data_IF_555272273893
#
_entry.id   IF_555272273893
#
_cell.length_a   1.000
_cell.length_b   1.000
_cell.length_c   1.000
_cell.angle_alpha   90.00
_cell.angle_beta   90.00
_cell.angle_gamma   90.00
#
_symmetry.space_group_name_H-M   'P 1'
#
loop_
_entity.id
_entity.type
_entity.pdbx_description
1 polymer ?
#
# COMPACT_ATOMS: atom_id res chain seq x y z
N UNK A 1 -40.76 3.63 -33.22
CA UNK A 1 -39.24 3.39 -33.83
C UNK A 1 -38.14 3.09 -33.51
N UNK A 2 -37.09 1.96 -33.60
CA UNK A 2 -35.96 1.62 -32.17
C UNK A 2 -34.45 2.50 -32.67
N UNK A 3 -34.09 3.03 -32.39
CA UNK A 3 -32.34 3.40 -32.95
C UNK A 3 -31.61 3.42 -32.36
N UNK A 4 -30.63 3.05 -32.90
CA UNK A 4 -29.27 1.58 -32.17
C UNK A 4 -28.43 2.46 -32.23
N UNK A 5 -27.53 3.51 -30.90
CA UNK A 5 -26.16 3.91 -31.10
C UNK A 5 -25.30 3.11 -30.66
N UNK A 6 -24.10 3.12 -31.32
CA UNK A 6 -22.73 2.65 -30.90
C UNK A 6 -21.95 3.38 -31.19
N UNK A 7 -20.48 3.19 -30.61
CA UNK A 7 -19.40 3.80 -30.72
C UNK A 7 -18.39 3.24 -30.95
N UNK A 8 -17.55 3.77 -31.79
CA UNK A 8 -15.76 3.33 -32.38
C UNK A 8 -14.92 4.25 -31.64
N UNK A 9 -13.62 4.07 -32.18
CA UNK A 9 -12.54 4.91 -32.24
C UNK A 9 -12.55 6.24 -32.68
N UNK A 10 -13.54 6.32 -33.90
CA UNK A 10 -13.63 7.72 -34.48
C UNK A 10 -14.47 8.24 -33.94
N UNK A 11 -15.57 7.64 -33.38
CA UNK A 11 -16.81 8.52 -32.41
C UNK A 11 -17.87 7.75 -32.21
N UNK A 12 -19.21 8.55 -32.21
CA UNK A 12 -20.86 7.65 -32.10
C UNK A 12 -21.30 7.43 -33.17
N UNK A 13 -22.44 6.70 -33.53
CA UNK A 13 -22.86 6.62 -34.88
C UNK A 13 -23.93 6.02 -34.63
N UNK A 14 -25.31 6.50 -34.93
CA UNK A 14 -26.50 6.19 -35.17
C UNK A 14 -27.10 5.46 -36.15
N UNK A 15 -27.54 4.34 -36.23
CA UNK A 15 -28.23 3.61 -37.07
C UNK A 15 -29.93 3.04 -36.91
N UNK A 16 -30.93 3.03 -37.89
CA UNK A 16 -32.16 2.25 -37.85
C UNK A 16 -32.11 0.93 -37.50
N UNK A 17 -33.29 0.47 -37.80
CA UNK A 17 -33.52 -1.09 -37.72
C UNK A 17 -32.94 -1.97 -38.73
N UNK A 18 -32.88 -1.11 -39.77
CA UNK A 18 -32.49 -2.19 -41.30
C UNK A 18 -30.43 -1.45 -40.85
N UNK A 19 -29.93 -1.60 -40.08
CA UNK A 19 -28.91 -1.38 -40.34
C UNK A 19 -28.15 0.09 -40.96
N UNK A 20 -29.19 1.17 -41.47
CA UNK A 20 -28.86 2.51 -42.34
C UNK A 20 -28.65 3.14 -41.42
N UNK A 21 -27.20 3.89 -41.61
CA UNK A 21 -26.31 5.16 -40.51
C UNK A 21 -27.28 6.09 -40.79
N UNK A 22 -27.98 6.83 -39.92
CA UNK A 22 -29.20 7.83 -39.60
C UNK A 22 -27.95 9.06 -39.15
N UNK A 23 -27.35 8.36 -38.51
CA UNK A 23 -26.31 10.09 -37.63
C UNK A 23 -25.05 9.44 -37.44
N UNK A 24 -23.72 10.39 -37.56
CA UNK A 24 -22.88 10.17 -37.12
C UNK A 24 -21.91 11.54 -36.43
N UNK A 25 -21.79 11.17 -34.92
CA UNK A 25 -20.79 12.27 -34.40
C UNK A 25 -19.19 12.00 -34.43
N UNK A 26 -18.60 12.10 -35.04
CA UNK A 26 -17.18 12.14 -35.00
C UNK A 26 -16.35 13.05 -33.44
N UNK A 27 -15.10 12.27 -33.19
CA UNK A 27 -14.36 13.28 -32.57
C UNK A 27 -13.41 14.18 -33.15
N UNK A 28 -13.04 15.11 -32.87
CA UNK A 28 -11.82 15.83 -33.20
C UNK A 28 -10.67 14.86 -33.45
N UNK A 29 -9.77 15.05 -34.32
CA UNK A 29 -8.60 14.02 -34.86
C UNK A 29 -7.37 13.95 -33.35
N UNK A 30 -7.73 15.53 -32.80
CA UNK A 30 -6.78 15.45 -31.25
C UNK A 30 -7.16 15.77 -30.17
N UNK A 31 -8.36 14.95 -29.86
CA UNK A 31 -9.23 15.13 -29.09
C UNK A 31 -9.73 13.11 -28.73
N UNK A 32 -8.99 12.79 -29.87
CA UNK A 32 -10.15 10.92 -29.88
C UNK A 32 -9.46 10.16 -28.71
N UNK A 33 -7.70 10.52 -28.47
CA UNK A 33 -7.78 9.52 -26.53
C UNK A 33 -8.14 10.38 -25.58
N UNK A 34 -8.41 11.57 -25.75
CA UNK A 34 -9.02 12.35 -24.92
C UNK A 34 -10.15 11.70 -24.54
N UNK A 35 -11.29 11.65 -25.37
CA UNK A 35 -12.59 10.84 -25.26
C UNK A 35 -12.82 9.33 -25.23
N UNK A 36 -12.18 9.03 -25.40
CA UNK A 36 -12.08 7.71 -25.32
C UNK A 36 -11.46 7.15 -23.61
N UNK A 37 -10.48 8.16 -23.44
CA UNK A 37 -10.29 7.99 -21.75
C UNK A 37 -11.34 8.58 -21.02
N UNK A 38 -12.35 9.80 -21.51
CA UNK A 38 -13.58 9.81 -20.65
C UNK A 38 -14.32 9.01 -20.45
N UNK A 39 -14.70 8.36 -21.57
CA UNK A 39 -15.45 7.00 -22.14
C UNK A 39 -15.56 6.14 -21.00
N UNK A 40 -13.96 5.27 -21.30
CA UNK A 40 -13.49 4.60 -20.02
C UNK A 40 -13.85 5.08 -18.58
N UNK A 41 -13.55 6.26 -18.03
CA UNK A 41 -13.91 6.91 -16.96
C UNK A 41 -15.42 7.79 -16.42
N UNK A 42 -15.87 6.72 -17.17
CA UNK A 42 -17.92 6.83 -17.23
C UNK A 42 -18.11 7.83 -17.56
N UNK A 43 -17.22 9.27 -18.19
CA UNK A 43 -17.89 10.60 -18.22
C UNK A 43 -18.47 10.61 -19.66
N UNK A 44 -19.41 11.03 -19.51
CA UNK A 44 -20.66 11.18 -20.58
C UNK A 44 -19.72 12.33 -21.99
N UNK A 45 -19.43 12.34 -22.82
CA UNK A 45 -18.65 12.71 -23.84
C UNK A 45 -19.97 13.73 -24.72
N UNK A 46 -19.57 14.97 -24.85
CA UNK A 46 -20.68 15.61 -25.87
C UNK A 46 -21.09 15.01 -26.99
N UNK A 47 -20.11 14.32 -27.60
CA UNK A 47 -20.54 13.77 -29.06
C UNK A 47 -21.77 12.71 -28.37
N UNK A 48 -21.80 11.87 -27.38
CA UNK A 48 -22.77 10.79 -27.34
C UNK A 48 -23.83 11.40 -26.87
N UNK A 49 -23.85 13.05 -26.16
CA UNK A 49 -25.14 13.79 -26.20
C UNK A 49 -25.28 14.39 -26.97
N UNK A 50 -24.96 15.04 -27.77
CA UNK A 50 -25.96 15.18 -29.44
C UNK A 50 -26.26 14.34 -30.12
N UNK A 51 -25.24 13.11 -30.17
CA UNK A 51 -26.10 12.11 -31.32
C UNK A 51 -27.76 11.86 -30.69
N UNK A 52 -27.67 11.81 -29.05
CA UNK A 52 -29.10 11.15 -28.43
C UNK A 52 -29.83 12.12 -28.85
N UNK A 53 -29.76 13.80 -28.18
CA UNK A 53 -30.53 14.44 -28.60
C UNK A 53 -31.13 14.94 -30.49
N UNK A 54 -30.13 14.46 -31.11
CA UNK A 54 -30.54 15.00 -32.29
C UNK A 54 -31.83 13.41 -32.63
N UNK A 55 -31.18 12.19 -32.61
CA UNK A 55 -32.05 11.36 -32.91
C UNK A 55 -33.58 11.05 -31.85
N UNK A 56 -33.46 11.70 -30.61
CA UNK A 56 -34.65 11.56 -29.47
C UNK A 56 -35.79 12.31 -29.95
N UNK A 57 -35.88 13.01 -31.04
CA UNK A 57 -36.81 13.71 -32.35
C UNK A 57 -38.11 12.15 -32.64
N UNK A 58 -36.89 12.07 -33.25
CA UNK A 58 -37.78 10.72 -34.52
C UNK A 58 -37.54 9.28 -33.70
N UNK A 59 -37.67 8.98 -32.98
CA UNK A 59 -37.25 7.68 -32.69
C UNK A 59 -37.92 7.62 -30.75
N UNK A 60 -38.62 6.53 -30.78
CA UNK A 60 -39.45 6.45 -29.48
C UNK A 60 -38.31 5.87 -28.32
N UNK A 61 -37.59 4.74 -28.93
CA UNK A 61 -36.91 4.30 -28.51
C UNK A 61 -35.09 4.00 -28.40
N UNK A 62 -34.46 4.42 -28.08
CA UNK A 62 -32.81 4.35 -28.17
C UNK A 62 -31.99 3.24 -27.38
N UNK A 63 -31.49 2.54 -28.39
CA UNK A 63 -30.46 1.23 -27.21
C UNK A 63 -29.32 1.73 -27.76
N UNK A 64 -28.29 2.20 -26.52
CA UNK A 64 -26.87 2.37 -26.78
C UNK A 64 -26.17 1.54 -26.22
N UNK A 65 -24.94 1.22 -26.77
CA UNK A 65 -23.72 0.77 -26.23
C UNK A 65 -22.56 1.70 -25.35
N UNK A 66 -23.05 0.92 -23.91
CA UNK A 66 -22.36 2.29 -22.76
C UNK A 66 -21.58 1.57 -21.57
N UNK A 67 -20.89 2.32 -21.22
CA UNK A 67 -20.18 1.16 -19.98
C UNK A 67 -21.12 2.09 -18.47
N UNK A 68 -21.78 3.27 -18.92
CA UNK A 68 -22.68 4.25 -17.89
C UNK A 68 -24.29 3.71 -17.61
N UNK A 69 -24.84 4.17 -16.49
CA UNK A 69 -26.12 3.67 -15.95
C UNK A 69 -26.93 4.62 -17.02
N UNK A 70 -27.94 3.42 -16.91
CA UNK A 70 -29.27 4.60 -17.38
C UNK A 70 -29.55 6.02 -17.19
N UNK A 71 -29.33 6.09 -15.69
CA UNK A 71 -30.01 7.00 -14.76
C UNK A 71 -29.07 8.23 -15.00
N UNK A 72 -27.73 7.87 -15.96
CA UNK A 72 -26.80 8.99 -15.85
C UNK A 72 -27.27 10.22 -16.89
N UNK A 73 -28.08 9.39 -17.91
CA UNK A 73 -28.55 10.02 -19.28
C UNK A 73 -29.52 11.26 -19.19
N UNK A 74 -30.51 10.89 -17.65
CA UNK A 74 -31.36 11.56 -17.93
C UNK A 74 -32.76 11.99 -18.83
N UNK A 75 -32.46 10.82 -19.51
CA UNK A 75 -33.40 10.50 -20.77
C UNK A 75 -34.47 8.90 -20.78
N UNK A 76 -35.71 9.19 -20.45
CA UNK A 76 -36.25 8.11 -20.69
C UNK A 76 -36.47 7.23 -21.91
N UNK A 77 -36.12 7.35 -22.24
CA UNK A 77 -35.93 6.70 -24.14
C UNK A 77 -34.57 5.96 -24.61
N UNK A 78 -33.27 6.21 -23.37
CA UNK A 78 -32.61 5.54 -23.36
C UNK A 78 -32.46 4.40 -22.76
N UNK A 79 -32.38 3.25 -23.46
CA UNK A 79 -31.91 2.13 -23.41
C UNK A 79 -30.54 1.59 -23.19
N UNK A 80 -29.50 0.59 -22.39
CA UNK A 80 -28.76 0.25 -22.78
C UNK A 80 -28.30 -1.05 -23.02
N UNK A 81 -27.88 -1.55 -24.06
CA UNK A 81 -27.81 -2.99 -24.18
C UNK A 81 -26.24 -3.32 -25.37
N UNK A 82 -26.04 -3.88 -24.11
CA UNK A 82 -24.33 -3.77 -25.04
C UNK A 82 -23.86 -5.64 -25.16
N UNK A 83 -23.82 -6.26 -25.69
CA UNK A 83 -23.41 -5.22 -27.61
C UNK A 83 -25.18 -5.38 -27.96
N UNK A 84 -25.14 -4.26 -29.42
CA UNK A 84 -26.54 -4.20 -29.81
C UNK A 84 -26.28 -4.44 -31.29
N UNK A 85 -27.49 -4.29 -31.50
CA UNK A 85 -27.24 -5.20 -33.55
C UNK A 85 -26.42 -4.54 -34.38
N UNK A 86 -26.49 -2.98 -34.06
CA UNK A 86 -25.81 -2.39 -34.99
C UNK A 86 -24.13 -2.22 -34.52
N UNK A 87 -24.18 -2.46 -33.38
CA UNK A 87 -22.33 -2.03 -32.82
C UNK A 87 -22.39 -3.82 -33.66
N UNK A 88 -22.54 -4.78 -33.43
CA UNK A 88 -22.45 -5.98 -34.69
C UNK A 88 -22.39 -5.39 -35.78
N UNK A 89 -23.01 -5.14 -36.46
CA UNK A 89 -22.88 -5.10 -37.70
C UNK A 89 -21.64 -4.03 -38.05
N UNK A 90 -21.85 -2.82 -37.31
CA UNK A 90 -20.65 -1.87 -37.41
C UNK A 90 -19.23 -2.67 -37.19
N UNK A 91 -18.69 -3.81 -36.66
CA UNK A 91 -18.03 -4.22 -36.18
C UNK A 91 -17.20 -5.63 -37.19
N UNK A 92 -18.48 -5.61 -37.80
CA UNK A 92 -18.13 -6.64 -38.97
C UNK A 92 -18.02 -6.04 -40.02
N UNK A 93 -18.33 -5.00 -40.05
CA UNK A 93 -18.19 -4.27 -41.59
C UNK A 93 -17.62 -2.92 -41.50
N UNK A 94 -16.63 -2.46 -40.13
CA UNK A 94 -15.59 -1.60 -39.93
C UNK A 94 -15.36 -0.44 -40.90
N UNK A 95 -14.78 -1.63 -41.91
CA UNK A 95 -13.98 -0.55 -43.43
C UNK A 95 -15.08 0.10 -44.06
N UNK A 96 -16.26 -0.24 -44.03
CA UNK A 96 -17.11 0.55 -45.04
C UNK A 96 -17.54 2.00 -44.08
N UNK A 97 -17.39 1.91 -43.07
CA UNK A 97 -17.43 3.37 -41.58
C UNK A 97 -16.11 3.89 -42.35
N UNK A 98 -15.14 3.82 -42.99
CA UNK A 98 -13.68 4.73 -43.37
C UNK A 98 -12.83 4.25 -42.09
N UNK A 99 -12.86 2.86 -41.10
CA UNK A 99 -12.31 2.69 -40.11
C UNK A 99 -10.94 1.56 -40.91
N UNK A 100 -9.69 2.22 -40.47
CA UNK A 100 -8.45 1.14 -41.19
C UNK A 100 -7.79 0.56 -40.04
N UNK A 101 -7.76 -0.21 -40.36
CA UNK A 101 -7.27 -1.44 -38.73
C UNK A 101 -5.76 -0.96 -38.71
N UNK A 102 -5.22 -0.50 -39.39
CA UNK A 102 -3.69 0.04 -38.83
C UNK A 102 -3.86 1.42 -38.06
N UNK A 103 -4.87 2.11 -38.41
CA UNK A 103 -5.18 3.23 -37.90
C UNK A 103 -5.91 3.06 -36.45
N UNK A 104 -6.83 2.10 -36.29
CA UNK A 104 -6.98 1.59 -34.97
C UNK A 104 -6.49 0.95 -33.66
N UNK A 105 -5.31 0.23 -34.62
CA UNK A 105 -4.05 0.16 -33.28
C UNK A 105 -3.14 0.89 -33.25
N UNK A 106 -3.48 1.36 -34.11
CA UNK A 106 -2.39 2.91 -33.36
C UNK A 106 -2.92 3.90 -32.51
N UNK A 107 -4.39 3.97 -32.60
CA UNK A 107 -5.24 4.40 -31.82
C UNK A 107 -5.16 3.81 -30.52
N UNK A 108 -5.38 2.65 -30.73
CA UNK A 108 -5.72 1.64 -29.67
C UNK A 108 -3.94 1.55 -28.57
N UNK A 109 -3.07 1.30 -29.27
CA UNK A 109 -1.32 1.67 -28.90
C UNK A 109 -1.13 3.05 -28.55
N UNK A 110 -1.89 3.93 -28.92
CA UNK A 110 -1.72 5.39 -27.60
C UNK A 110 -2.37 5.25 -26.71
N UNK A 111 -3.49 5.01 -26.62
CA UNK A 111 -4.70 4.82 -25.53
C UNK A 111 -4.37 4.05 -24.84
N UNK A 112 -3.41 3.03 -24.78
CA UNK A 112 -2.88 1.90 -23.82
C UNK A 112 -1.66 3.11 -22.77
N UNK A 113 -0.21 3.29 -24.28
CA UNK A 113 0.40 4.35 -23.57
C UNK A 113 -0.32 5.37 -22.79
N UNK A 114 -1.38 6.15 -23.17
CA UNK A 114 -1.48 7.28 -22.14
C UNK A 114 -2.39 6.67 -20.77
N UNK A 115 -2.94 5.32 -20.62
CA UNK A 115 -3.15 4.84 -20.06
C UNK A 115 -2.56 4.56 -18.42
N UNK A 116 -0.85 3.91 -19.05
CA UNK A 116 0.38 3.67 -18.81
C UNK A 116 0.98 5.15 -17.78
N UNK A 117 1.06 5.81 -18.81
CA UNK A 117 1.57 6.95 -17.93
C UNK A 117 0.33 7.97 -17.27
N UNK A 118 -0.93 7.59 -17.56
CA UNK A 118 -1.73 8.66 -16.60
C UNK A 118 -1.45 7.38 -14.96
N UNK A 119 -1.57 6.23 -15.05
CA UNK A 119 -1.21 5.44 -13.57
C UNK A 119 0.19 5.56 -13.49
N UNK A 120 1.09 5.61 -14.54
CA UNK A 120 2.61 6.12 -13.92
C UNK A 120 2.54 7.01 -13.01
N UNK A 121 1.78 8.14 -13.22
CA UNK A 121 2.16 9.73 -12.57
C UNK A 121 1.38 9.97 -11.17
N UNK A 122 0.58 8.79 -10.69
CA UNK A 122 0.13 8.59 -9.49
C UNK A 122 1.53 8.99 -8.56
N UNK A 123 0.78 9.92 -7.42
CA UNK A 123 1.87 9.91 -6.67
C UNK A 123 2.60 9.54 -5.49
N UNK A 124 1.58 8.13 -5.57
CA UNK A 124 1.70 7.04 -4.40
C UNK A 124 2.55 6.16 -5.03
N UNK A 125 3.13 6.33 -6.37
CA UNK A 125 4.28 5.05 -7.00
C UNK A 125 5.61 5.29 -6.18
N UNK A 126 5.56 6.96 -6.01
CA UNK A 126 6.58 7.10 -6.12
C UNK A 126 6.86 6.88 -4.18
N UNK A 127 5.67 7.59 -3.35
CA UNK A 127 6.07 7.05 -2.25
C UNK A 127 6.40 5.33 -2.00
N UNK A 128 5.96 4.97 -2.94
CA UNK A 128 6.04 3.21 -2.69
C UNK A 128 7.63 3.04 -3.22
N UNK A 129 8.40 3.65 -4.30
CA UNK A 129 9.04 3.05 -4.66
C UNK A 129 10.47 3.40 -3.46
N UNK A 130 10.26 4.85 -3.14
CA UNK A 130 10.58 5.27 -1.38
C UNK A 130 11.01 4.51 -0.39
N UNK A 131 9.92 3.87 0.08
CA UNK A 131 9.97 2.99 1.34
C UNK A 131 10.70 2.12 0.97
N UNK A 132 10.09 0.85 -0.31
CA UNK A 132 11.12 -0.03 -0.33
C UNK A 132 12.43 0.34 -0.61
N UNK A 133 13.00 1.07 -1.05
CA UNK A 133 14.23 2.05 -1.18
C UNK A 133 15.07 1.84 0.21
N UNK A 134 14.02 2.19 1.35
CA UNK A 134 14.48 2.28 2.65
C UNK A 134 14.71 1.27 3.08
N UNK A 135 13.58 0.06 2.91
CA UNK A 135 14.18 -1.10 3.58
C UNK A 135 14.86 -1.81 3.24
N UNK A 136 15.44 -1.52 1.28
CA UNK A 136 16.41 -2.29 0.85
C UNK A 136 18.11 -1.69 1.38
N UNK A 137 18.36 -0.43 1.67
CA UNK A 137 18.98 0.57 2.28
C UNK A 137 19.70 0.14 3.60
N UNK A 138 18.54 -0.28 4.61
CA UNK A 138 18.33 -0.49 6.11
C UNK A 138 19.01 -2.21 5.69
N UNK A 139 19.10 -2.84 4.56
CA UNK A 139 19.82 -4.54 4.46
C UNK A 139 20.87 -4.22 4.59
N UNK A 140 21.31 -3.31 3.16
CA UNK A 140 22.88 -3.41 2.71
C UNK A 140 23.64 -2.49 3.68
N UNK A 141 22.86 -1.28 4.39
CA UNK A 141 23.70 -0.63 5.76
C UNK A 141 24.13 -1.78 6.60
N UNK A 142 22.80 -2.67 7.28
CA UNK A 142 23.41 -3.82 8.16
C UNK A 142 24.53 -4.62 7.78
N UNK A 143 24.65 -5.28 6.60
CA UNK A 143 25.54 -6.00 5.74
C UNK A 143 26.88 -5.53 5.82
N UNK A 144 26.94 -3.96 5.36
CA UNK A 144 28.14 -3.64 5.25
C UNK A 144 28.77 -2.96 6.75
N UNK A 145 27.66 -3.12 7.41
CA UNK A 145 28.79 -2.27 8.74
C UNK A 145 28.91 -3.68 9.46
N UNK A 146 28.85 -5.06 9.38
CA UNK A 146 29.21 -6.31 9.66
C UNK A 146 30.38 -6.38 9.15
N UNK A 147 30.75 -6.13 8.03
CA UNK A 147 31.87 -6.47 7.09
C UNK A 147 32.87 -5.34 7.76
N UNK A 148 32.53 -4.00 7.65
CA UNK A 148 34.24 -3.00 8.04
C UNK A 148 34.25 -3.30 9.38
N UNK A 149 33.58 -3.33 10.14
CA UNK A 149 33.51 -4.05 11.76
C UNK A 149 34.71 -4.95 11.92
N UNK A 150 34.42 -6.05 11.28
CA UNK A 150 35.31 -7.38 10.51
C UNK A 150 36.47 -6.63 10.57
N UNK A 151 36.79 -5.82 9.58
CA UNK A 151 37.64 -5.20 8.47
C UNK A 151 38.48 -4.17 8.91
N UNK A 152 37.83 -3.34 10.05
CA UNK A 152 38.77 -2.17 10.94
C UNK A 152 39.02 -2.86 12.15
N UNK A 153 38.41 -3.95 12.55
CA UNK A 153 39.29 -4.28 13.62
C UNK A 153 40.67 -5.02 13.98
N UNK A 154 40.87 -4.95 12.13
CA UNK A 154 42.51 -5.60 12.02
C UNK A 154 43.18 -4.62 12.11
N UNK A 155 42.89 -3.16 12.29
CA UNK A 155 43.88 -1.98 12.08
C UNK A 155 43.34 -1.54 13.70
N UNK A 156 42.30 -1.44 14.17
CA UNK A 156 42.03 -0.93 16.16
C UNK A 156 41.30 -1.37 16.61
N UNK A 157 41.16 -2.83 16.98
CA UNK A 157 40.24 -3.38 17.42
C UNK A 157 39.91 -3.43 18.63
N UNK A 158 39.96 -2.20 19.67
CA UNK A 158 39.32 -1.40 20.66
C UNK A 158 38.23 -0.56 20.10
N UNK A 159 37.81 0.02 19.49
CA UNK A 159 37.05 0.09 18.52
C UNK A 159 35.81 -0.21 18.53
N UNK A 160 35.79 -1.75 19.02
CA UNK A 160 34.26 -2.62 19.06
C UNK A 160 33.94 -2.02 20.83
N UNK A 161 34.42 -0.92 21.57
CA UNK A 161 34.06 -0.49 22.61
C UNK A 161 32.46 -0.14 21.97
N UNK A 162 32.87 0.89 20.58
CA UNK A 162 31.30 1.40 20.00
C UNK A 162 30.68 0.65 19.54
N UNK A 163 29.17 0.31 20.83
CA UNK A 163 28.22 -0.72 20.20
C UNK A 163 27.24 0.32 19.17
N UNK A 164 27.24 1.49 19.35
CA UNK A 164 26.31 1.84 18.32
C UNK A 164 26.66 2.28 16.76
N UNK A 165 26.44 1.63 15.83
CA UNK A 165 26.49 1.52 14.53
C UNK A 165 26.79 2.62 13.86
N UNK A 166 25.51 3.80 13.50
CA UNK A 166 25.96 5.00 13.21
C UNK A 166 27.21 5.93 13.99
N UNK A 167 27.40 5.89 15.09
CA UNK A 167 28.50 6.24 15.51
C UNK A 167 29.79 5.48 15.37
N UNK A 168 30.13 4.54 15.15
CA UNK A 168 31.46 3.47 14.87
C UNK A 168 31.67 4.04 13.31
N UNK A 169 30.60 4.32 12.50
CA UNK A 169 30.88 4.52 10.92
C UNK A 169 31.11 6.18 10.82
N UNK A 170 30.80 6.79 11.71
CA UNK A 170 30.88 8.26 11.88
C UNK A 170 31.91 8.59 11.95
N UNK A 171 32.74 7.70 13.22
CA UNK A 171 33.74 8.33 13.76
C UNK A 171 34.93 7.81 12.48
N UNK A 172 35.06 6.92 11.99
CA UNK A 172 35.90 6.09 10.89
C UNK A 172 35.54 7.36 9.88
N UNK A 173 34.52 7.68 9.28
CA UNK A 173 34.12 8.26 8.36
C UNK A 173 34.84 10.05 8.45
N UNK A 174 34.78 10.21 9.35
CA UNK A 174 35.21 12.15 9.67
C UNK A 174 37.00 11.90 10.06
N UNK A 175 37.41 10.77 11.20
CA UNK A 175 38.43 10.61 11.70
C UNK A 175 38.98 9.68 11.04
N UNK A 176 40.71 9.92 9.99
CA UNK A 176 40.87 8.78 9.48
C UNK A 176 42.40 8.21 9.79
N UNK A 177 42.51 8.49 11.01
CA UNK A 177 43.55 7.69 11.67
C UNK A 177 42.77 7.14 13.05
N UNK A 178 43.59 6.22 13.93
CA UNK A 178 43.21 5.76 15.15
C UNK A 178 43.73 6.60 16.07
N UNK A 179 44.70 7.99 16.24
CA UNK A 179 44.79 8.61 17.34
C UNK A 179 43.79 9.92 16.70
N UNK A 180 42.87 10.33 15.84
CA UNK A 180 42.00 11.17 15.42
C UNK A 180 41.01 10.98 16.06
N UNK A 181 40.01 9.49 16.11
CA UNK A 181 39.34 9.16 16.89
C UNK A 181 39.33 8.82 18.23
N UNK A 182 40.38 8.55 18.99
CA UNK A 182 40.28 8.82 20.22
C UNK A 182 40.59 9.65 20.81
N UNK A 183 41.23 11.00 19.72
CA UNK A 183 40.90 12.54 20.50
C UNK A 183 39.38 13.03 20.15
N UNK A 184 38.55 12.08 19.32
CA UNK A 184 37.04 12.73 18.59
C UNK A 184 36.30 12.37 20.18
N UNK A 185 36.41 10.55 20.72
CA UNK A 185 35.71 10.70 21.56
C UNK A 185 36.81 9.93 22.81
N UNK A 186 37.43 10.46 23.59
CA UNK A 186 38.63 10.06 24.54
C UNK A 186 37.84 9.16 25.62
N UNK A 187 36.70 9.48 26.13
CA UNK A 187 35.74 8.71 27.08
C UNK A 187 35.27 7.14 26.47
N UNK A 188 35.80 6.76 25.68
CA UNK A 188 35.73 5.25 25.02
C UNK A 188 36.91 4.98 25.00
N UNK A 189 37.64 5.25 25.15
CA UNK A 189 39.01 5.05 24.66
C UNK A 189 40.12 5.39 26.04
N UNK A 190 40.50 4.92 26.86
CA UNK A 190 41.48 5.10 28.42
C UNK A 190 42.67 4.40 27.99
N UNK A 191 43.73 5.70 28.34
CA UNK A 191 45.35 5.59 28.49
C UNK A 191 45.72 4.51 28.60
N UNK A 192 45.15 3.14 29.15
CA UNK A 192 45.26 2.59 29.65
C UNK A 192 45.22 0.69 28.63
N UNK A 193 44.70 1.22 27.63
CA UNK A 193 44.54 0.50 26.35
C UNK A 193 46.01 0.01 26.08
N UNK A 194 45.91 -1.37 25.50
CA UNK A 194 47.41 -2.10 24.95
C UNK A 194 47.17 -1.54 23.18
N UNK A 195 48.16 -0.43 22.90
CA UNK A 195 48.18 0.26 22.25
C UNK A 195 49.45 -1.11 21.12
N UNK A 196 48.68 -2.25 20.16
CA UNK A 196 50.17 -3.03 19.52
C UNK A 196 49.81 -2.08 18.59
N UNK A 197 51.37 -1.49 18.35
CA UNK A 197 51.91 -1.28 17.15
C UNK A 197 51.83 -2.53 15.66
N UNK A 198 50.88 -1.81 15.17
CA UNK A 198 50.56 -2.93 13.65
C UNK A 198 51.20 -2.23 12.25
N UNK A 199 52.12 -2.46 12.03
CA UNK A 199 52.40 -1.56 10.42
C UNK A 199 51.45 -3.12 9.37
N UNK A 200 50.39 -1.72 9.68
CA UNK A 200 49.37 -1.85 8.48
C UNK A 200 50.01 -0.44 7.30
N UNK A 201 49.30 -1.14 6.22
CA UNK A 201 49.88 -0.52 5.47
C UNK A 201 48.65 1.14 4.58
N UNK A 202 49.45 2.23 4.77
CA UNK A 202 48.83 3.01 4.84
C UNK A 202 47.31 2.82 3.54
N UNK A 203 47.59 2.75 2.32
CA UNK A 203 46.86 2.18 1.57
C UNK A 203 45.56 1.47 1.78
N UNK A 204 45.87 0.10 2.85
CA UNK A 204 44.37 -0.46 3.08
C UNK A 204 44.21 0.19 4.19
N UNK A 205 44.58 1.46 4.87
CA UNK A 205 43.47 2.41 5.93
C UNK A 205 42.70 3.22 4.99
N UNK A 206 43.42 4.02 3.99
CA UNK A 206 42.83 4.63 2.80
C UNK A 206 41.44 4.11 2.23
N UNK A 207 41.61 2.69 2.01
CA UNK A 207 40.41 1.90 1.18
C UNK A 207 39.18 1.85 2.19
N UNK A 208 39.38 1.33 3.66
CA UNK A 208 38.93 1.61 4.76
C UNK A 208 37.93 2.47 5.01
N UNK A 209 38.68 3.92 4.97
CA UNK A 209 38.44 4.93 5.36
C UNK A 209 37.13 5.37 4.00
N UNK A 210 37.23 5.27 2.96
CA UNK A 210 36.78 5.57 2.08
C UNK A 210 35.33 4.16 1.56
N UNK A 211 35.64 3.16 2.24
CA UNK A 211 34.11 2.34 2.90
C UNK A 211 33.66 2.84 4.16
N UNK A 212 33.88 2.99 5.00
CA UNK A 212 33.35 3.87 5.95
C UNK A 212 32.73 4.92 5.61
N UNK A 213 33.06 6.10 4.80
CA UNK A 213 32.72 7.40 3.62
C UNK A 213 31.24 6.67 3.27
N UNK A 214 31.23 5.86 1.96
CA UNK A 214 29.98 4.79 1.64
C UNK A 214 29.12 4.83 2.35
N UNK A 215 29.61 3.88 3.60
CA UNK A 215 28.06 3.54 4.35
C UNK A 215 28.15 4.98 5.23
N UNK A 216 28.40 6.03 5.48
CA UNK A 216 28.09 7.34 5.79
C UNK A 216 27.48 8.00 4.67
N UNK A 217 27.41 8.18 4.11
CA UNK A 217 26.74 8.95 2.90
C UNK A 217 25.29 7.94 2.45
N UNK A 218 25.05 6.34 2.48
CA UNK A 218 24.32 5.69 2.73
C UNK A 218 23.42 6.09 3.94
N UNK A 219 23.88 6.02 4.72
CA UNK A 219 23.16 6.36 6.18
C UNK A 219 22.45 7.92 5.60
N UNK A 220 22.96 8.97 5.71
CA UNK A 220 22.06 10.03 5.14
C UNK A 220 21.71 9.62 3.87
N UNK A 221 21.66 9.03 2.94
CA UNK A 221 20.76 9.30 1.81
C UNK A 221 19.11 8.26 2.35
N UNK A 222 19.60 7.52 3.37
CA UNK A 222 18.29 6.86 4.06
C UNK A 222 17.75 8.07 4.88
N UNK A 223 17.95 8.60 5.84
CA UNK A 223 17.85 9.94 6.48
C UNK A 223 16.50 11.03 5.49
N UNK A 224 17.39 11.44 4.19
CA UNK A 224 16.59 11.91 3.18
C UNK A 224 15.76 11.70 2.88
N UNK A 225 15.25 9.89 2.44
CA UNK A 225 14.21 9.24 2.08
C UNK A 225 13.22 9.56 2.82
N UNK A 226 13.50 9.16 4.41
CA UNK A 226 12.86 8.87 5.89
C UNK A 226 11.80 10.12 5.72
N UNK A 227 12.52 11.53 5.57
CA UNK A 227 11.75 13.13 5.32
C UNK A 227 11.13 13.08 4.20
N UNK A 228 11.63 12.47 2.82
CA UNK A 228 10.70 12.52 1.48
C UNK A 228 9.21 11.64 2.07
N UNK A 229 9.49 10.72 2.29
CA UNK A 229 8.15 9.60 2.41
C UNK A 229 7.32 10.43 3.95
N UNK A 230 8.00 11.23 4.53
CA UNK A 230 6.83 12.13 5.71
C UNK A 230 6.32 12.88 4.78
N UNK A 231 7.12 13.64 4.12
CA UNK A 231 6.66 14.85 3.29
C UNK A 231 5.38 14.52 2.34
N UNK A 232 6.14 13.26 1.49
CA UNK A 232 4.63 12.67 0.60
C UNK A 232 3.15 12.04 1.64
N UNK A 233 3.66 11.48 2.03
CA UNK A 233 2.72 11.10 3.27
C UNK A 233 2.26 12.16 4.10
N UNK A 234 2.02 13.13 4.32
CA UNK A 234 1.43 14.26 4.83
C UNK A 234 0.65 14.80 3.48
N UNK A 235 0.95 14.70 2.33
CA UNK A 235 0.48 15.42 1.14
C UNK A 235 -0.80 14.00 0.68
N UNK A 236 -0.43 12.85 0.36
CA UNK A 236 -1.28 11.81 -0.17
C UNK A 236 -1.95 11.39 1.15
N UNK A 237 -1.61 11.16 2.07
CA UNK A 237 -2.42 10.57 3.37
C UNK A 237 -2.46 11.07 4.71
N UNK A 238 -2.28 12.56 4.99
CA UNK A 238 -2.71 12.79 5.74
C UNK A 238 -2.92 12.01 7.02
N UNK A 239 -4.52 11.97 6.97
CA UNK A 239 -5.26 10.92 8.15
C UNK A 239 -4.26 9.65 8.28
N UNK A 240 -3.84 8.84 7.22
CA UNK A 240 -3.21 7.38 8.20
C UNK A 240 -1.72 7.87 8.25
N UNK A 241 -1.00 9.08 8.17
CA UNK A 241 0.22 9.58 8.46
C UNK A 241 0.00 9.74 9.64
N UNK A 242 -1.06 10.61 10.23
CA UNK A 242 -1.26 10.75 12.05
C UNK A 242 -1.85 10.07 12.61
N UNK A 243 -2.20 8.32 12.19
CA UNK A 243 -2.67 7.54 13.00
C UNK A 243 -1.72 6.91 13.37
N UNK A 244 -0.84 6.32 12.12
CA UNK A 244 0.23 5.20 12.28
C UNK A 244 1.69 5.68 11.66
N UNK A 245 1.65 6.87 11.58
CA UNK A 245 3.34 7.12 11.31
C UNK A 245 3.77 7.25 9.75
N UNK A 246 4.23 7.84 9.27
CA UNK A 246 4.47 7.60 7.83
C UNK A 246 5.32 6.33 7.31
N UNK A 247 6.18 5.86 8.27
CA UNK A 247 7.07 4.73 7.59
C UNK A 247 6.29 3.53 7.55
N UNK A 248 5.26 3.50 8.74
CA UNK A 248 3.97 2.26 8.95
C UNK A 248 2.81 2.49 7.47
N UNK A 249 2.28 3.72 7.21
CA UNK A 249 1.71 4.14 6.61
C UNK A 249 1.87 3.87 4.95
N UNK A 250 3.47 4.33 4.75
CA UNK A 250 4.06 3.80 3.34
C UNK A 250 3.92 2.17 3.10
N UNK A 251 4.70 1.51 4.06
CA UNK A 251 4.41 0.28 4.05
C UNK A 251 3.15 -0.45 3.63
N UNK A 252 2.36 0.24 4.03
CA UNK A 252 0.51 -0.24 4.35
C UNK A 252 0.03 0.13 2.63
N UNK A 253 0.99 1.44 2.32
CA UNK A 253 0.17 1.33 0.94
C UNK A 253 0.96 0.75 -0.17
N UNK A 254 2.52 0.35 0.57
CA UNK A 254 3.80 0.16 -0.56
C UNK A 254 2.74 -1.71 -0.91
N UNK A 255 2.58 -2.20 0.38
CA UNK A 255 2.29 -3.60 0.15
C UNK A 255 0.35 -4.04 -0.47
N UNK A 256 -0.24 -2.86 -0.44
CA UNK A 256 -1.36 -2.90 -1.36
C UNK A 256 -0.96 -2.46 -2.91
N UNK A 257 -0.05 -2.13 -3.07
CA UNK A 257 0.06 -1.80 -4.68
C UNK A 257 -0.41 -0.30 -4.81
N UNK A 258 -1.25 0.61 -4.09
CA UNK A 258 -1.33 1.77 -3.61
C UNK A 258 -2.37 2.23 -2.99
N UNK A 259 -2.95 3.46 -2.90
CA UNK A 259 -3.48 4.16 -1.63
C UNK A 259 -5.25 3.40 -1.97
N UNK A 260 -5.47 4.07 -2.72
CA UNK A 260 -6.90 3.50 -3.81
C UNK A 260 -7.26 2.08 -3.08
N UNK A 261 -6.19 0.80 -3.73
CA UNK A 261 -6.46 -0.30 -3.19
C UNK A 261 -6.54 -0.69 -2.09
N UNK A 262 -5.27 0.61 -0.88
CA UNK A 262 -5.61 0.13 0.33
C UNK A 262 -7.14 0.37 0.95
N UNK A 263 -8.01 2.13 0.51
CA UNK A 263 -8.72 2.07 0.81
C UNK A 263 -9.77 1.24 0.41
N UNK A 264 -9.65 0.40 -0.46
CA UNK A 264 -10.85 -0.72 -0.38
C UNK A 264 -10.71 -1.88 -0.02
N UNK A 265 -9.63 -2.39 0.94
CA UNK A 265 -9.83 -3.86 1.49
C UNK A 265 -10.49 -3.64 3.25
N UNK A 266 -10.63 -4.55 3.59
CA UNK A 266 -11.75 -4.72 4.45
C UNK A 266 -10.72 -4.83 5.76
N UNK A 267 -11.15 -4.37 6.69
CA UNK A 267 -9.87 -4.39 8.10
C UNK A 267 -9.91 -5.35 8.39
N UNK A 268 -10.26 -6.34 7.97
CA UNK A 268 -9.85 -8.11 8.53
C UNK A 268 -8.82 -8.40 7.91
N UNK A 269 -8.42 -7.73 6.34
CA UNK A 269 -7.30 -8.08 5.45
C UNK A 269 -6.47 -7.05 5.96
N UNK A 270 -6.96 -5.56 6.14
CA UNK A 270 -5.37 -4.42 6.81
C UNK A 270 -4.66 -5.36 8.25
N UNK A 271 -5.67 -5.90 8.86
CA UNK A 271 -5.11 -6.11 9.85
C UNK A 271 -4.58 -7.06 10.06
N UNK A 272 -4.05 -7.94 8.69
CA UNK A 272 -3.10 -9.49 8.70
C UNK A 272 -1.72 -8.90 7.34
N UNK A 273 -2.06 -7.97 6.76
CA UNK A 273 -1.21 -7.71 5.78
C UNK A 273 0.47 -7.64 6.14
N UNK A 274 1.13 -8.59 5.66
CA UNK A 274 1.94 -9.04 5.73
C UNK A 274 3.01 -10.12 6.25
N UNK A 275 1.19 -10.87 7.06
CA UNK A 275 1.42 -11.70 7.43
C UNK A 275 0.80 -13.38 6.63
N UNK A 276 0.97 -13.23 5.20
CA UNK A 276 0.82 -13.81 4.50
C UNK A 276 0.73 -15.50 4.49
N UNK A 277 2.17 -15.51 4.82
CA UNK A 277 2.52 -16.69 4.67
C UNK A 277 1.90 -17.57 6.08
N UNK A 278 1.68 -17.14 6.98
CA UNK A 278 1.04 -17.32 8.35
C UNK A 278 -0.18 -17.50 8.07
N UNK A 279 -1.09 -17.09 7.17
CA UNK A 279 -2.62 -17.03 6.99
C UNK A 279 -2.57 -18.47 6.31
N UNK A 280 -1.81 -18.54 4.88
CA UNK A 280 -2.16 -19.55 3.87
C UNK A 280 -1.56 -20.59 4.73
N UNK A 281 -0.46 -21.04 5.78
CA UNK A 281 -0.29 -22.06 6.32
C UNK A 281 -1.52 -22.34 7.06
N UNK A 282 -1.97 -21.20 7.89
CA UNK A 282 -3.12 -21.29 8.90
C UNK A 282 -4.36 -22.43 8.15
N UNK A 283 -4.90 -22.03 6.78
CA UNK A 283 -6.08 -21.90 5.87
C UNK A 283 -5.04 -23.13 5.65
N UNK A 284 -4.32 -23.70 5.32
CA UNK A 284 -3.59 -25.43 4.78
C UNK A 284 -3.23 -26.25 5.99
N UNK A 285 -3.74 -25.75 7.05
CA UNK A 285 -2.98 -26.86 8.09
C UNK A 285 -3.89 -26.86 9.34
N UNK A 286 -4.77 -25.87 8.91
CA UNK A 286 -6.13 -25.61 10.36
C UNK A 286 -5.43 -25.09 11.99
N UNK A 287 -3.91 -24.64 11.70
CA UNK A 287 -3.19 -23.98 13.08
C UNK A 287 -3.96 -23.05 13.40
N UNK A 288 -3.06 -22.33 14.26
CA UNK A 288 -4.05 -20.73 14.86
C UNK A 288 -3.65 -19.87 13.44
N UNK A 289 -4.27 -18.82 13.74
CA UNK A 289 -4.62 -17.52 12.57
C UNK A 289 -3.29 -16.61 12.78
N UNK A 290 -2.84 -15.89 12.66
CA UNK A 290 -1.89 -14.48 12.60
C UNK A 290 -2.98 -13.81 13.01
N UNK A 291 -2.83 -12.97 14.39
CA UNK A 291 -3.35 -12.01 14.87
C UNK A 291 -3.25 -10.78 14.32
N UNK A 292 -2.42 -10.05 13.56
CA UNK A 292 -1.77 -9.25 13.07
C UNK A 292 -0.24 -9.58 11.71
N UNK A 293 -0.11 -8.52 11.10
CA UNK A 293 0.82 -8.45 10.24
C UNK A 293 1.62 -6.99 10.52
N UNK A 294 1.84 -6.22 9.21
CA UNK A 294 2.73 -4.96 9.28
C UNK A 294 2.15 -4.22 10.53
N UNK A 295 0.75 -4.10 11.36
CA UNK A 295 0.20 -2.99 12.24
C UNK A 295 1.24 -3.40 13.49
N UNK A 296 1.79 -4.81 13.52
CA UNK A 296 2.51 -4.83 15.19
C UNK A 296 3.80 -4.25 15.41
N UNK A 297 4.14 -3.12 13.88
CA UNK A 297 5.12 -2.65 14.47
C UNK A 297 4.62 -1.01 15.28
N UNK A 298 3.06 -1.01 15.43
CA UNK A 298 2.63 0.33 15.97
C UNK A 298 2.96 0.40 17.33
N UNK A 299 3.67 1.48 17.94
CA UNK A 299 3.86 1.56 19.61
C UNK A 299 2.90 1.18 20.10
N UNK A 300 1.86 1.55 20.48
CA UNK A 300 0.73 0.55 21.08
C UNK A 300 -0.29 -0.32 20.64
N UNK A 301 0.53 -1.31 19.65
CA UNK A 301 0.03 -2.06 19.56
C UNK A 301 1.32 -3.60 20.20
N UNK A 302 2.25 -3.01 19.86
CA UNK A 302 3.74 -3.90 20.27
C UNK A 302 3.81 -3.63 21.98
N UNK A 303 3.52 -2.71 22.62
CA UNK A 303 3.61 -2.48 23.58
C UNK A 303 2.45 -2.92 24.75
N UNK A 304 1.69 -3.29 23.98
CA UNK A 304 0.58 -3.46 24.83
C UNK A 304 0.47 -5.01 25.48
N UNK A 305 0.23 -5.74 26.32
CA UNK A 305 0.05 -6.77 26.63
C UNK A 305 -0.99 -8.18 25.69
N UNK A 306 0.09 -9.19 25.77
CA UNK A 306 0.14 -9.82 24.81
C UNK A 306 -1.51 -10.68 24.24
N UNK A 307 -2.03 -10.55 25.55
CA UNK A 307 -3.93 -11.11 25.22
C UNK A 307 -4.59 -9.78 24.94
N UNK A 308 -3.99 -8.64 24.95
CA UNK A 308 -4.81 -7.19 24.68
C UNK A 308 -4.48 -6.97 23.14
N UNK A 309 -3.30 -7.27 22.58
CA UNK A 309 -2.39 -7.04 21.28
C UNK A 309 -3.62 -7.09 20.39
N UNK A 310 -4.03 -8.35 20.32
CA UNK A 310 -4.81 -8.98 19.34
C UNK A 310 -6.13 -7.76 18.94
N UNK A 311 -6.60 -7.34 19.87
CA UNK A 311 -8.11 -6.18 19.94
C UNK A 311 -7.45 -5.60 19.89
N UNK A 312 -6.45 -4.54 20.07
CA UNK A 312 -6.04 -3.43 19.66
C UNK A 312 -5.55 -3.16 18.12
N UNK A 313 -4.78 -4.41 17.60
CA UNK A 313 -4.54 -4.53 16.11
C UNK A 313 -5.87 -4.59 15.81
N UNK A 314 -6.71 -5.59 15.78
CA UNK A 314 -7.93 -5.33 15.15
C UNK A 314 -8.77 -4.18 14.95
N UNK A 315 -8.78 -3.29 16.31
CA UNK A 315 -9.39 -1.57 16.40
C UNK A 315 -8.52 -1.03 15.78
N UNK A 316 -7.55 -1.08 15.53
CA UNK A 316 -6.42 0.01 14.77
C UNK A 316 -6.61 -0.89 13.52
N UNK A 317 -6.61 -1.42 12.66
CA UNK A 317 -6.68 -1.93 11.54
C UNK A 317 -8.39 -1.66 10.98
N UNK A 318 -9.39 -0.88 11.74
CA UNK A 318 -10.44 -0.17 11.58
C UNK A 318 -10.28 0.81 11.19
N UNK A 319 -9.40 1.36 12.19
CA UNK A 319 -9.61 3.28 12.08
C UNK A 319 -8.47 3.12 10.27
N UNK A 320 -7.88 2.17 10.15
CA UNK A 320 -6.38 2.54 9.33
C UNK A 320 -7.30 2.14 8.17
N UNK A 321 -8.24 1.39 7.83
CA UNK A 321 -9.49 1.32 6.86
C UNK A 321 -9.93 2.48 6.73
N UNK A 322 -10.29 3.18 8.28
CA UNK A 322 -11.44 4.32 8.10
C UNK A 322 -10.75 5.97 7.41
N UNK A 323 -9.42 5.92 7.81
CA UNK A 323 -8.40 7.07 7.65
C UNK A 323 -7.97 6.90 5.87
N UNK A 324 -7.18 5.73 5.52
CA UNK A 324 -7.39 5.52 4.25
C UNK A 324 -8.47 5.51 3.10
N UNK A 325 -9.80 5.45 3.29
CA UNK A 325 -10.99 5.89 3.30
C UNK A 325 -11.12 7.50 2.82
N UNK A 326 -11.08 7.63 4.05
CA UNK A 326 -11.12 9.68 4.44
C UNK A 326 -10.19 9.88 3.54
N UNK A 327 -8.84 9.78 3.19
CA UNK A 327 -7.40 10.13 2.42
C UNK A 327 -7.93 10.14 0.97
N UNK A 328 -8.82 9.07 0.68
CA UNK A 328 -8.87 8.94 -1.12
C UNK A 328 -10.40 9.33 -1.54
N UNK A 329 -11.37 9.34 -0.49
CA UNK A 329 -12.62 9.69 -1.05
C UNK A 329 -13.44 11.09 -0.77
N UNK A 330 -13.31 11.41 0.43
CA UNK A 330 -13.51 12.30 1.17
C UNK A 330 -12.75 13.77 1.37
N UNK A 331 -11.61 13.57 1.14
CA UNK A 331 -10.12 14.03 1.41
C UNK A 331 -10.38 15.02 2.30
N UNK A 332 -11.05 14.55 3.77
CA UNK A 332 -10.87 15.63 5.13
C UNK A 332 -9.96 15.11 5.85
N UNK A 333 -9.57 15.92 6.56
CA UNK A 333 -8.93 15.73 7.77
C UNK A 333 -9.43 15.45 9.00
N UNK A 334 -9.08 14.73 10.01
CA UNK A 334 -9.39 14.12 10.99
C UNK A 334 -8.43 14.35 12.48
N UNK A 335 -8.09 15.57 12.82
CA UNK A 335 -7.28 15.65 14.07
C UNK A 335 -7.52 14.86 15.25
N UNK A 336 -8.60 14.38 15.46
CA UNK A 336 -9.31 13.85 16.10
C UNK A 336 -8.68 12.03 16.48
N UNK A 337 -8.61 12.15 15.28
CA UNK A 337 -8.30 10.04 14.83
C UNK A 337 -7.19 9.39 15.70
N UNK A 338 -6.22 10.24 15.71
CA UNK A 338 -5.33 9.50 17.19
C UNK A 338 -5.33 9.82 18.49
N UNK A 339 -5.84 10.70 18.88
CA UNK A 339 -6.52 10.87 20.36
C UNK A 339 -7.59 10.04 20.68
N UNK A 340 -8.44 9.45 19.75
CA UNK A 340 -9.38 8.56 19.10
C UNK A 340 -9.19 7.14 19.73
N UNK A 341 -8.02 7.07 18.94
CA UNK A 341 -7.26 5.74 19.19
C UNK A 341 -6.92 5.32 20.49
N UNK A 342 -6.29 6.15 20.63
CA UNK A 342 -5.48 6.16 22.58
C UNK A 342 -6.36 6.07 23.73
N UNK A 343 -7.12 6.78 23.59
CA UNK A 343 -8.26 5.81 23.98
C UNK A 343 -9.35 5.01 24.68
N UNK A 344 -9.40 4.37 22.84
CA UNK A 344 -10.22 3.00 22.90
C UNK A 344 -9.06 2.05 23.47
N UNK A 345 -7.83 2.36 23.19
CA UNK A 345 -6.54 1.53 23.47
C UNK A 345 -6.82 1.67 24.77
N UNK A 346 -6.40 2.62 25.92
CA UNK A 346 -6.65 2.18 27.11
C UNK A 346 -8.04 1.37 27.89
N UNK A 347 -8.63 1.90 27.22
CA UNK A 347 -10.21 1.07 27.45
C UNK A 347 -10.08 -0.12 27.44
N UNK A 348 -9.44 -0.42 26.32
CA UNK A 348 -9.44 -1.72 25.98
C UNK A 348 -8.26 -2.70 27.25
N UNK A 349 -7.15 -2.11 27.77
CA UNK A 349 -6.44 -2.61 28.73
C UNK A 349 -6.78 -3.02 30.11
N UNK A 350 -8.02 -1.76 30.09
CA UNK A 350 -8.13 -1.57 31.65
C UNK A 350 -9.66 -1.98 31.99
N UNK A 351 -10.28 -2.70 30.74
CA UNK A 351 -11.23 -3.96 31.00
C UNK A 351 -11.03 -5.25 30.39
N UNK A 352 -9.57 -5.37 30.42
CA UNK A 352 -9.01 -6.51 29.76
C UNK A 352 -7.91 -6.87 30.96
N UNK A 353 -7.78 -6.36 32.23
CA UNK A 353 -6.86 -6.39 33.00
C UNK A 353 -5.77 -7.66 33.00
N UNK A 354 -6.67 -8.50 32.88
CA UNK A 354 -6.14 -10.45 33.03
C UNK A 354 -6.44 -10.76 31.35
N UNK A 355 -5.47 -12.05 31.47
CA UNK A 355 -5.69 -12.84 30.09
C UNK A 355 -6.92 -13.56 30.50
N UNK A 356 -7.98 -13.65 29.15
CA UNK A 356 -9.05 -14.15 29.04
C UNK A 356 -8.75 -15.62 29.09
N UNK A 357 -8.95 -16.66 30.09
CA UNK A 357 -8.92 -18.26 30.02
C UNK A 357 -9.28 -18.91 28.72
N UNK A 358 -8.26 -19.15 28.20
CA UNK A 358 -9.13 -20.33 27.20
C UNK A 358 -9.43 -21.25 27.29
N UNK A 359 -10.79 -21.17 25.81
CA UNK A 359 -11.98 -22.20 26.25
C UNK A 359 -11.26 -23.77 26.68
N UNK A 360 -9.93 -24.17 26.62
CA UNK A 360 -9.26 -25.41 26.33
C UNK A 360 -8.95 -25.52 27.93
N UNK A 361 -8.76 -24.50 28.62
CA UNK A 361 -8.09 -24.72 30.23
C UNK A 361 -9.80 -24.26 30.80
N UNK A 362 -11.03 -23.75 30.01
CA UNK A 362 -12.15 -23.42 30.59
C UNK A 362 -12.30 -24.82 30.75
N UNK A 363 -12.16 -25.78 29.90
CA UNK A 363 -12.94 -26.98 30.15
C UNK A 363 -12.54 -27.87 30.50
N UNK A 364 -11.02 -28.07 30.86
CA UNK A 364 -9.84 -28.96 31.81
C UNK A 364 -10.24 -28.69 32.97
N UNK A 365 -10.41 -27.01 33.58
CA UNK A 365 -11.01 -26.90 34.96
C UNK A 365 -12.36 -27.37 34.78
N UNK A 366 -13.74 -27.14 34.08
CA UNK A 366 -14.55 -27.55 34.49
C UNK A 366 -14.22 -29.49 34.18
N UNK A 367 -13.64 -30.14 33.74
CA UNK A 367 -14.01 -31.69 34.11
C UNK A 367 -12.94 -31.65 35.06
N UNK A 368 -12.21 -31.17 35.54
CA UNK A 368 -11.96 -31.35 37.49
C UNK A 368 -12.42 -31.21 37.92
N UNK A 369 -13.66 -30.15 38.38
CA UNK A 369 -14.81 -29.61 38.72
C UNK A 369 -15.73 -30.67 39.08
N UNK A 370 -15.76 -31.69 37.35
CA UNK A 370 -17.07 -32.64 37.69
C UNK A 370 -16.54 -34.08 38.71
N UNK A 371 -15.39 -34.35 38.31
CA UNK A 371 -14.79 -35.15 38.87
C UNK A 371 -14.58 -35.05 40.67
N UNK A 372 -14.66 -34.05 40.97
CA UNK A 372 -14.36 -33.55 42.38
C UNK A 372 -16.02 -33.75 43.28
N UNK A 373 -16.84 -33.61 42.39
CA UNK A 373 -18.21 -33.49 42.41
C UNK A 373 -18.68 -34.66 42.60
N UNK A 374 -18.34 -35.89 41.80
CA UNK A 374 -18.42 -37.47 42.12
C UNK A 374 -18.12 -37.84 42.84
N UNK A 375 -16.81 -37.35 43.67
CA UNK A 375 -15.75 -37.79 44.57
C UNK A 375 -16.12 -37.97 45.71
N UNK A 376 -17.19 -36.39 46.24
CA UNK A 376 -17.88 -36.19 47.57
C UNK A 376 -19.54 -37.15 47.25
N UNK A 377 -20.41 -37.07 46.31
CA UNK A 377 -21.06 -38.16 46.25
C UNK A 377 -21.11 -39.81 46.67
N UNK A 378 -19.77 -40.18 46.70
CA UNK A 378 -19.92 -41.84 47.14
C UNK A 378 -19.58 -41.55 48.16
N UNK A 379 -18.83 -40.44 49.32
CA UNK A 379 -18.87 -40.82 50.64
C UNK A 379 -19.44 -41.00 51.57
N UNK A 380 -20.79 -40.45 50.83
CA UNK A 380 -22.00 -40.04 51.55
C UNK A 380 -23.18 -41.11 51.93
N UNK A 381 -22.91 -42.97 51.08
CA UNK A 381 -23.96 -44.04 51.71
C UNK A 381 -23.19 -44.81 52.10
N UNK A 382 -23.28 -44.89 53.41
CA UNK A 382 -23.36 -46.57 54.13
C UNK A 382 -23.40 -45.73 55.88
N UNK A 383 -24.12 -45.55 56.39
CA UNK A 383 -24.94 -45.73 57.65
C UNK A 383 -25.77 -47.35 57.64
#
# INVERSE_FOLDING_TARGET
MECYITYCVKGFLAFNSENELISEKLFPEDEILNRLADIDDKKIVPEETEIIDEVSNDYDEIIIESNKRRSDYGNEKVNIKTPNPAGEYLRSNYEEFGLDSEEITEIYRNLAIYRIKKESSSEDKHLIQAINTIDEIDESISKQIERIREWYALYFPEMEVIRNNETYIRLISENKSKDEIIKAKPEAFPDDMIDLEEDINPKDIEIMNNYANSIYEMQQTRKNLEEYVDFKMQDIAPNLRLLVGSSLGAKLISHAGGLKRLAVYPSSTVQIMGAEKALFRHLKSGDRPPKYGLIYQHPQVRGAKWWNRGKIARMLAGMISHAARRDVFTKTFDENAFDEFIKKAEEIEKNNPFPTKTTKKRNEERSKGKNKKRKGKKKRKRR
#
